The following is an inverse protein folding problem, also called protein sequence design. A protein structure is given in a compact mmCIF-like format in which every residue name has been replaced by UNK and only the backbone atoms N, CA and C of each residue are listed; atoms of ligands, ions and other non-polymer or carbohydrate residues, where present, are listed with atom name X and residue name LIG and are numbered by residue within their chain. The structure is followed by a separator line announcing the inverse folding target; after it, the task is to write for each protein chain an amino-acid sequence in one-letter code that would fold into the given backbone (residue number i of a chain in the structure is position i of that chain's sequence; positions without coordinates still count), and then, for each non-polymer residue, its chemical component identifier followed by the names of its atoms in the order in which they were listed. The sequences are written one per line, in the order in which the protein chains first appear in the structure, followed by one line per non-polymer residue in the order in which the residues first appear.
data_IF_310893265333
#
_entry.id   IF_310893265333
#
_cell.length_a   1.000
_cell.length_b   1.000
_cell.length_c   1.000
_cell.angle_alpha   90.00
_cell.angle_beta   90.00
_cell.angle_gamma   90.00
#
_symmetry.space_group_name_H-M   'P 1'
#
loop_
_entity.id
_entity.type
_entity.pdbx_description
1 polymer ?
#
# COMPACT_ATOMS: atom_id res chain seq x y z
N UNK A 1 25.76 3.92 26.42
CA UNK A 1 24.98 3.90 25.15
C UNK A 1 24.23 2.69 24.35
N UNK A 2 24.91 1.68 24.19
CA UNK A 2 24.52 0.55 23.39
C UNK A 2 23.52 -0.09 24.12
N UNK A 3 23.73 -0.32 25.39
CA UNK A 3 22.72 -0.94 26.52
C UNK A 3 21.51 0.36 26.85
N UNK A 4 21.90 1.10 26.56
CA UNK A 4 20.21 2.29 26.42
C UNK A 4 19.51 2.02 25.38
N UNK A 5 20.04 1.93 24.46
CA UNK A 5 19.32 1.66 23.17
C UNK A 5 18.66 0.52 23.14
N UNK A 6 19.51 -0.76 23.47
CA UNK A 6 18.23 -1.92 23.51
C UNK A 6 17.47 -2.14 24.53
N UNK A 7 17.10 -1.16 25.55
CA UNK A 7 16.38 -1.10 26.29
C UNK A 7 15.18 -0.08 25.62
N UNK A 8 15.54 1.08 25.17
CA UNK A 8 14.99 1.91 24.26
C UNK A 8 15.28 2.57 22.84
N UNK A 9 15.60 1.86 21.97
CA UNK A 9 15.73 2.75 20.95
C UNK A 9 15.51 3.91 20.43
N UNK A 10 14.37 4.65 21.17
CA UNK A 10 14.21 5.93 20.95
C UNK A 10 15.36 7.00 21.68
N UNK A 11 16.03 6.47 22.50
CA UNK A 11 17.05 7.04 23.27
C UNK A 11 18.42 7.74 22.23
N UNK A 12 18.32 7.17 21.14
CA UNK A 12 19.18 7.89 19.89
C UNK A 12 18.92 9.41 20.00
N UNK A 13 17.86 9.31 20.08
CA UNK A 13 17.47 11.43 19.73
C UNK A 13 18.37 12.15 21.06
N UNK A 14 18.75 11.39 21.72
CA UNK A 14 19.84 11.99 22.67
C UNK A 14 21.24 12.05 22.12
N UNK A 15 21.66 11.50 21.66
CA UNK A 15 22.76 11.52 21.27
C UNK A 15 23.51 12.36 20.02
N UNK A 16 24.74 12.93 19.63
CA UNK A 16 24.81 13.72 19.15
C UNK A 16 25.11 13.42 17.86
N UNK A 17 24.82 14.48 16.47
CA UNK A 17 24.89 14.21 15.37
C UNK A 17 25.73 12.79 15.02
N UNK A 18 27.55 12.49 15.36
CA UNK A 18 28.29 11.72 14.92
C UNK A 18 27.78 10.78 15.60
N UNK A 19 27.12 10.11 16.41
CA UNK A 19 26.17 8.65 17.07
C UNK A 19 25.12 8.60 16.42
N UNK A 20 24.38 9.34 15.53
CA UNK A 20 23.30 9.32 14.88
C UNK A 20 23.49 9.07 13.25
N UNK A 21 25.16 9.62 12.95
CA UNK A 21 25.28 8.63 11.75
C UNK A 21 26.04 7.45 11.77
N UNK A 22 26.35 6.75 12.97
CA UNK A 22 27.23 5.43 13.28
C UNK A 22 26.30 4.52 12.88
N UNK A 23 26.66 3.89 12.25
CA UNK A 23 26.04 2.45 11.25
C UNK A 23 25.58 1.75 12.83
N UNK A 24 26.35 1.50 13.59
CA UNK A 24 26.59 0.55 14.89
C UNK A 24 25.20 0.87 15.44
N UNK A 25 25.59 2.04 16.20
CA UNK A 25 24.49 2.73 16.82
C UNK A 25 23.16 2.64 16.60
N UNK A 26 22.71 3.13 14.69
CA UNK A 26 21.99 3.34 14.24
C UNK A 26 21.00 1.75 14.32
N UNK A 27 21.88 0.61 13.64
CA UNK A 27 20.99 -0.67 13.73
C UNK A 27 20.97 -0.78 15.24
N UNK A 28 21.35 -1.25 16.07
CA UNK A 28 21.11 -1.22 17.35
C UNK A 28 19.55 -0.42 18.02
N UNK A 29 19.85 0.89 17.38
CA UNK A 29 18.43 1.69 17.59
C UNK A 29 17.70 1.01 17.07
N UNK A 30 17.50 0.64 15.72
CA UNK A 30 16.31 0.99 14.91
C UNK A 30 15.73 -0.79 14.83
N UNK A 31 16.62 -1.74 15.46
CA UNK A 31 16.33 -3.19 15.54
C UNK A 31 15.28 -3.13 16.69
N UNK A 32 15.82 -2.41 17.90
CA UNK A 32 15.08 -2.14 19.21
C UNK A 32 13.51 -1.50 18.78
N UNK A 33 13.59 -0.53 17.85
CA UNK A 33 12.21 0.49 17.88
C UNK A 33 12.79 1.22 16.43
N UNK A 34 12.10 0.82 15.14
CA UNK A 34 11.82 1.60 13.91
C UNK A 34 11.48 2.41 13.63
N UNK A 35 10.84 3.17 14.47
CA UNK A 35 10.05 4.31 14.50
C UNK A 35 11.15 5.48 14.89
N UNK A 36 12.48 4.83 15.75
CA UNK A 36 13.88 6.00 16.04
C UNK A 36 14.14 5.72 14.69
N UNK A 37 13.92 5.67 13.65
CA UNK A 37 14.25 6.44 12.21
C UNK A 37 14.68 8.00 12.23
N UNK A 38 13.01 8.05 12.20
CA UNK A 38 12.92 9.90 12.42
C UNK A 38 14.68 10.68 13.49
N UNK A 39 15.05 10.01 13.81
CA UNK A 39 15.93 10.55 14.48
C UNK A 39 17.87 10.54 14.06
N UNK A 40 17.66 9.51 13.09
CA UNK A 40 19.06 8.71 12.82
C UNK A 40 19.42 9.94 11.39
N UNK A 41 20.22 9.95 10.85
CA UNK A 41 20.97 10.79 9.97
C UNK A 41 20.71 10.12 8.34
N UNK A 42 20.16 10.83 7.39
CA UNK A 42 19.54 10.48 6.12
C UNK A 42 21.20 9.62 5.14
N UNK A 43 22.27 10.40 5.38
CA UNK A 43 23.59 9.62 4.89
C UNK A 43 24.09 8.10 5.24
N UNK A 44 23.24 8.15 6.48
CA UNK A 44 24.03 6.57 6.86
C UNK A 44 22.72 5.81 6.49
N UNK A 45 21.87 5.96 5.81
CA UNK A 45 20.48 5.13 5.29
C UNK A 45 20.55 5.05 4.14
N UNK A 46 21.57 5.81 3.73
CA UNK A 46 21.87 6.35 2.02
C UNK A 46 22.94 4.97 1.97
N UNK A 47 23.82 4.87 2.70
CA UNK A 47 25.38 3.99 2.66
C UNK A 47 24.52 2.93 3.30
N UNK A 48 24.12 2.51 4.14
CA UNK A 48 23.59 1.54 4.56
C UNK A 48 21.74 1.25 4.55
N UNK A 49 21.36 1.35 3.31
CA UNK A 49 19.87 0.71 2.69
C UNK A 49 19.75 -0.28 3.24
N UNK A 50 20.61 -1.78 3.79
CA UNK A 50 20.15 -2.92 4.15
C UNK A 50 19.61 -2.43 6.01
N UNK A 51 19.99 -1.55 6.39
CA UNK A 51 19.36 -1.34 8.02
C UNK A 51 18.27 -0.58 7.96
N UNK A 52 17.93 0.49 6.94
CA UNK A 52 16.59 0.93 6.67
C UNK A 52 15.63 -0.44 6.39
N UNK A 53 16.07 -1.33 5.46
CA UNK A 53 15.47 -2.41 4.92
C UNK A 53 14.76 -2.81 6.03
N UNK A 54 16.05 -3.38 6.47
CA UNK A 54 15.42 -4.65 8.01
C UNK A 54 14.26 -3.93 9.41
N UNK A 55 14.66 -2.63 8.93
CA UNK A 55 13.70 -1.56 10.01
C UNK A 55 11.91 -1.32 9.59
N UNK A 56 12.17 -1.14 8.11
CA UNK A 56 10.55 -1.15 7.70
C UNK A 56 10.15 -2.75 7.73
N UNK A 57 11.17 -3.58 7.38
CA UNK A 57 10.68 -5.20 7.14
C UNK A 57 9.62 -5.40 8.74
N UNK A 58 10.70 -4.98 9.56
CA UNK A 58 9.94 -5.49 11.20
C UNK A 58 8.57 -4.47 11.50
N UNK A 59 8.66 -2.92 11.05
CA UNK A 59 7.67 -2.16 11.01
C UNK A 59 7.45 -1.42 9.89
N UNK A 60 6.09 -1.87 8.90
CA UNK A 60 6.14 -1.06 7.63
C UNK A 60 5.60 0.33 7.68
N UNK A 61 5.14 1.16 8.59
CA UNK A 61 4.91 2.18 8.69
C UNK A 61 5.85 3.22 9.46
N UNK A 62 7.03 2.66 9.80
CA UNK A 62 8.79 3.09 9.85
C UNK A 62 8.93 4.08 8.57
N UNK A 63 8.32 2.95 7.61
CA UNK A 63 8.53 4.03 5.88
C UNK A 63 8.33 5.54 5.70
N UNK A 64 7.32 5.94 6.85
CA UNK A 64 6.97 7.64 6.73
C UNK A 64 8.64 8.41 7.04
N UNK A 65 9.48 7.71 7.53
CA UNK A 65 10.64 8.03 8.19
C UNK A 65 11.76 8.15 6.93
N UNK A 66 11.88 7.36 6.04
CA UNK A 66 12.90 6.74 5.15
C UNK A 66 12.91 8.15 4.16
N UNK A 67 13.90 8.79 3.57
CA UNK A 67 13.92 9.29 2.46
C UNK A 67 14.04 8.37 1.21
N UNK A 68 13.44 9.23 0.48
CA UNK A 68 13.26 8.69 -1.17
C UNK A 68 14.52 8.34 -1.88
N UNK A 69 15.30 9.11 -1.21
CA UNK A 69 17.05 8.68 -1.98
C UNK A 69 17.95 7.67 -1.30
N UNK A 70 17.20 6.94 -0.49
CA UNK A 70 18.09 5.59 -0.27
C UNK A 70 17.70 5.05 -1.35
N UNK A 71 19.02 3.95 -1.77
CA UNK A 71 19.20 2.93 -2.47
C UNK A 71 18.59 1.65 -2.61
N UNK A 72 17.71 1.35 -3.35
CA UNK A 72 16.81 0.34 -3.08
C UNK A 72 15.36 0.75 -2.68
N UNK A 73 15.33 2.17 -2.47
CA UNK A 73 13.64 2.75 -1.90
C UNK A 73 12.75 1.78 -2.62
N UNK A 74 12.53 1.75 -3.95
CA UNK A 74 11.45 0.71 -4.47
C UNK A 74 11.22 -0.46 -3.90
N UNK A 75 12.10 -1.25 -3.63
CA UNK A 75 12.10 -2.80 -3.37
C UNK A 75 11.91 -2.52 -1.52
N UNK A 76 12.32 -1.47 -1.13
CA UNK A 76 12.14 -1.67 0.66
C UNK A 76 10.21 -1.62 0.53
N UNK A 77 9.78 -0.15 -0.20
CA UNK A 77 8.82 0.06 -0.24
C UNK A 77 7.52 -1.60 -0.96
N UNK A 78 8.28 -2.24 -1.59
CA UNK A 78 7.59 -3.01 -2.33
C UNK A 78 7.39 -4.32 -1.34
N UNK A 79 8.76 -4.64 -0.18
CA UNK A 79 8.69 -4.95 0.63
C UNK A 79 7.79 -4.62 2.42
N UNK A 80 7.46 -3.31 1.98
CA UNK A 80 6.76 -2.84 3.11
C UNK A 80 4.93 -3.02 2.71
N UNK A 81 4.99 -2.77 1.42
CA UNK A 81 3.47 -2.65 1.11
C UNK A 81 2.75 -4.62 1.38
N UNK A 82 3.93 -5.57 0.84
CA UNK A 82 3.71 -6.63 0.56
C UNK A 82 3.89 -7.48 2.49
N UNK A 83 3.86 -6.73 3.41
CA UNK A 83 3.45 -6.88 5.03
C UNK A 83 2.60 -6.20 5.44
N UNK A 84 2.24 -4.92 5.17
CA UNK A 84 0.75 -4.00 5.38
C UNK A 84 1.13 -3.30 4.08
N UNK A 85 -0.36 -3.52 3.51
CA UNK A 85 -0.70 -2.96 2.05
C UNK A 85 -1.05 -1.15 2.73
N UNK A 86 -1.63 -0.86 3.92
CA UNK A 86 -1.39 0.75 4.14
C UNK A 86 -0.64 1.32 4.18
N UNK A 87 0.79 0.52 4.21
CA UNK A 87 2.38 1.53 3.94
C UNK A 87 2.20 1.96 2.86
N UNK A 88 1.35 1.78 1.59
CA UNK A 88 1.15 2.55 0.42
C UNK A 88 1.42 4.06 0.60
N UNK A 89 0.52 4.33 2.02
CA UNK A 89 0.23 5.90 2.07
C UNK A 89 1.85 6.53 1.74
N UNK A 90 2.46 6.12 2.85
CA UNK A 90 3.94 6.65 2.86
C UNK A 90 4.57 6.79 1.79
N UNK A 91 4.63 5.64 0.34
CA UNK A 91 5.38 5.99 -0.80
C UNK A 91 5.07 7.15 -1.37
N UNK A 92 6.20 7.71 -2.41
CA UNK A 92 6.50 8.90 -3.37
C UNK A 92 4.81 8.68 -4.17
N UNK A 93 4.21 9.15 -5.16
CA UNK A 93 3.19 9.38 -5.63
C UNK A 93 3.53 8.37 -7.02
N UNK A 94 4.76 8.31 -7.23
CA UNK A 94 5.15 8.09 -8.54
C UNK A 94 5.03 6.23 -8.14
N UNK A 95 5.66 5.82 -6.88
CA UNK A 95 5.52 4.26 -6.87
C UNK A 95 3.89 3.50 -6.57
N UNK A 96 3.40 5.42 -5.84
CA UNK A 96 1.88 4.74 -6.06
C UNK A 96 0.97 4.55 -7.52
N UNK A 97 1.59 4.89 -7.94
CA UNK A 97 1.86 4.34 -9.63
C UNK A 97 2.62 3.36 -10.11
N UNK A 98 3.00 2.33 -9.38
CA UNK A 98 4.01 1.49 -9.60
C UNK A 98 3.11 0.17 -9.81
N UNK A 99 2.87 -0.14 -10.97
CA UNK A 99 1.57 -1.31 -11.29
C UNK A 99 1.69 -2.81 -9.96
N UNK A 100 3.29 -3.00 -10.10
CA UNK A 100 3.71 -4.26 -9.17
C UNK A 100 3.51 -3.85 -7.65
N UNK A 101 4.10 -2.38 -7.37
CA UNK A 101 3.68 -2.15 -6.02
C UNK A 101 1.72 -1.95 -5.53
N UNK A 102 1.38 -1.21 -6.23
CA UNK A 102 -0.17 -1.27 -6.44
C UNK A 102 -0.94 -2.62 -6.16
N UNK A 103 -0.34 -3.12 -7.49
CA UNK A 103 -0.82 -5.14 -6.80
C UNK A 103 -0.57 -5.63 -5.87
N UNK A 104 0.77 -5.75 -5.03
CA UNK A 104 0.72 -6.02 -3.88
C UNK A 104 0.38 -5.74 -3.00
N UNK A 105 -0.01 -3.86 -2.64
CA UNK A 105 -0.34 -3.13 -1.50
C UNK A 105 -1.89 -3.54 -1.32
N UNK A 106 -2.57 -3.54 -2.68
CA UNK A 106 -4.19 -4.16 -2.69
C UNK A 106 -4.88 -5.56 -2.56
N UNK A 107 -3.70 -6.14 -3.13
CA UNK A 107 -3.66 -7.52 -2.66
C UNK A 107 -3.05 -8.12 -1.16
N UNK A 108 -2.95 -7.40 -0.60
CA UNK A 108 -2.40 -7.39 0.90
C UNK A 108 -3.66 -6.92 1.56
N UNK A 109 -4.51 -5.53 1.34
CA UNK A 109 -5.45 -5.01 1.78
C UNK A 109 -5.93 -4.06 1.12
N UNK A 110 -6.78 -4.85 0.31
CA UNK A 110 -7.93 -3.72 -0.60
C UNK A 110 -8.18 -2.24 -0.51
N UNK A 111 -8.36 -2.05 1.43
CA UNK A 111 -8.58 -0.13 1.45
C UNK A 111 -6.97 0.32 1.15
N UNK A 112 -5.80 -0.38 0.75
CA UNK A 112 -4.94 0.34 -0.03
C UNK A 112 -5.42 1.19 -1.34
N UNK A 113 -6.34 0.74 -1.79
CA UNK A 113 -7.04 1.30 -3.26
C UNK A 113 -7.03 2.95 -3.10
N UNK A 114 -7.03 3.56 -1.65
CA UNK A 114 -7.87 4.91 -1.45
C UNK A 114 -6.46 5.54 -1.53
N UNK A 115 -5.08 5.28 -1.62
CA UNK A 115 -4.21 5.72 -1.30
C UNK A 115 -3.42 5.57 -3.34
N UNK A 116 -4.03 4.99 -3.85
CA UNK A 116 -3.88 4.80 -5.15
C UNK A 116 -4.65 5.80 -6.15
N UNK A 117 -3.50 6.89 -7.15
CA UNK A 117 -4.07 7.57 -7.56
C UNK A 117 -5.50 7.61 -8.64
N UNK A 118 -6.72 8.18 -8.52
CA UNK A 118 -7.97 7.80 -8.81
C UNK A 118 -7.82 7.66 -10.74
N UNK A 119 -6.73 8.19 -11.56
CA UNK A 119 -6.82 7.84 -12.70
C UNK A 119 -6.44 6.69 -13.08
N UNK A 120 -6.18 5.75 -11.69
CA UNK A 120 -5.66 4.52 -11.80
C UNK A 120 -6.69 3.87 -11.80
N UNK A 121 -7.98 4.04 -11.01
CA UNK A 121 -9.17 3.25 -11.11
C UNK A 121 -9.60 2.66 -12.13
N UNK A 122 -9.05 3.07 -13.49
CA UNK A 122 -9.70 2.21 -14.81
C UNK A 122 -8.83 1.21 -14.72
N UNK A 123 -7.85 0.92 -14.19
CA UNK A 123 -7.49 -0.57 -13.97
C UNK A 123 -8.29 -1.74 -13.55
N UNK A 124 -8.85 -2.32 -13.94
CA UNK A 124 -10.44 -3.08 -13.49
C UNK A 124 -9.91 -4.05 -12.85
N UNK A 125 -8.73 -4.75 -13.18
CA UNK A 125 -8.35 -5.92 -12.07
C UNK A 125 -7.60 -5.45 -11.23
N UNK A 126 -7.50 -4.26 -10.97
CA UNK A 126 -6.66 -3.75 -9.53
C UNK A 126 -8.54 -3.03 -8.45
N UNK A 127 -8.92 -2.73 -8.78
CA UNK A 127 -10.16 -2.34 -7.93
C UNK A 127 -11.44 -3.81 -8.12
N UNK A 128 -11.17 -4.67 -8.80
CA UNK A 128 -11.84 -6.28 -8.76
C UNK A 128 -10.89 -6.54 -7.48
N UNK A 129 -9.68 -6.57 -7.27
CA UNK A 129 -8.77 -7.47 -6.53
C UNK A 129 -9.35 -6.52 -4.54
N UNK A 130 -10.01 -5.36 -5.05
CA UNK A 130 -10.06 -4.40 -3.81
C UNK A 130 -11.11 -4.92 -3.45
N UNK A 131 -12.11 -4.94 -4.57
CA UNK A 131 -13.54 -5.23 -3.85
C UNK A 131 -13.79 -6.18 -3.66
N UNK A 132 -13.10 -7.58 -4.03
CA UNK A 132 -13.24 -9.09 -3.39
C UNK A 132 -13.52 -9.02 -1.94
N UNK A 133 -12.03 -8.19 -1.56
CA UNK A 133 -12.00 -8.37 0.15
C UNK A 133 -12.86 -7.24 0.40
N UNK A 134 -12.95 -6.35 0.31
CA UNK A 134 -14.07 -5.00 1.04
C UNK A 134 -14.59 -4.35 -0.56
N UNK A 135 -16.05 -4.72 -0.78
CA UNK A 135 -17.00 -3.90 -1.65
C UNK A 135 -17.29 -2.54 -1.32
N UNK A 136 -17.11 -2.30 -0.03
CA UNK A 136 -17.52 -0.24 0.12
C UNK A 136 -16.09 0.26 -0.17
N UNK A 137 -14.59 -0.27 -0.90
CA UNK A 137 -13.99 0.59 -1.70
C UNK A 137 -14.73 0.84 -3.29
N UNK A 138 -15.58 0.61 -3.56
CA UNK A 138 -16.46 1.09 -4.58
C UNK A 138 -16.90 1.88 -4.51
N UNK A 139 -17.06 2.91 -3.49
CA UNK A 139 -17.17 3.79 -3.46
C UNK A 139 -16.14 5.32 -3.72
N UNK A 140 -15.04 4.43 -4.00
CA UNK A 140 -14.11 5.61 -4.02
C UNK A 140 -14.12 5.80 -5.36
N UNK A 141 -14.53 5.31 -6.74
CA UNK A 141 -14.61 5.08 -7.83
C UNK A 141 -15.37 6.67 -8.54
N UNK A 142 -16.16 7.18 -7.93
CA UNK A 142 -16.92 8.23 -8.11
C UNK A 142 -17.86 8.21 -9.23
N UNK A 143 -18.50 9.36 -9.76
CA UNK A 143 -20.03 8.96 -10.21
C UNK A 143 -20.07 8.82 -12.05
N UNK A 144 -18.43 9.23 -12.38
CA UNK A 144 -17.63 8.84 -13.90
C UNK A 144 -17.62 7.90 -14.16
N UNK A 145 -16.79 6.97 -13.31
CA UNK A 145 -16.49 5.43 -13.64
C UNK A 145 -18.13 4.50 -13.46
N UNK A 146 -18.48 4.88 -12.48
CA UNK A 146 -20.35 4.77 -12.00
C UNK A 146 -21.42 4.19 -12.96
N UNK A 147 -21.11 5.66 -13.89
CA UNK A 147 -21.83 5.67 -15.13
C UNK A 147 -21.40 5.37 -16.46
N UNK A 148 -20.50 4.87 -16.75
CA UNK A 148 -19.76 4.63 -17.88
C UNK A 148 -20.22 2.88 -17.74
N UNK A 149 -20.97 2.88 -19.12
CA UNK A 149 -21.55 1.26 -19.43
C UNK A 149 -20.38 0.70 -19.94
N UNK A 150 -19.13 0.78 -20.19
CA UNK A 150 -17.84 -0.33 -20.50
C UNK A 150 -17.19 -0.95 -19.36
N UNK A 151 -16.89 0.40 -18.79
CA UNK A 151 -16.32 0.19 -17.16
C UNK A 151 -17.50 -0.83 -16.50
N UNK A 152 -18.43 -0.63 -16.17
CA UNK A 152 -19.64 -1.24 -15.25
C UNK A 152 -20.09 -2.56 -15.77
N UNK A 153 -19.88 -2.66 -17.10
CA UNK A 153 -19.64 -4.07 -17.84
C UNK A 153 -18.84 -5.01 -17.62
N UNK A 154 -17.28 -4.37 -17.73
CA UNK A 154 -15.97 -5.32 -17.69
C UNK A 154 -16.14 -5.68 -16.24
N UNK A 155 -16.41 -4.15 -15.28
CA UNK A 155 -16.03 -4.27 -13.60
C UNK A 155 -17.01 -6.13 -13.36
N UNK A 156 -18.32 -6.21 -14.12
CA UNK A 156 -19.74 -6.92 -13.96
C UNK A 156 -19.20 -8.12 -14.12
N UNK A 157 -18.07 -8.85 -14.95
CA UNK A 157 -17.52 -9.98 -15.12
C UNK A 157 -17.13 -10.50 -14.34
N UNK A 158 -16.33 -9.70 -13.79
CA UNK A 158 -15.14 -10.65 -12.63
C UNK A 158 -15.67 -10.14 -11.34
N UNK A 159 -16.77 -9.24 -11.12
CA UNK A 159 -17.70 -8.75 -9.64
C UNK A 159 -18.72 -7.94 -9.86
N UNK A 160 -20.07 -9.17 -9.27
CA UNK A 160 -21.34 -8.52 -9.67
C UNK A 160 -21.07 -7.63 -8.95
N UNK A 161 -21.01 -7.19 -7.64
CA UNK A 161 -21.18 -6.60 -6.34
C UNK A 161 -21.52 -4.86 -7.34
N UNK A 162 -20.94 -4.76 -8.23
CA UNK A 162 -20.66 -3.20 -9.01
C UNK A 162 -22.12 -2.84 -8.81
N UNK A 163 -23.21 -3.76 -9.29
CA UNK A 163 -24.71 -3.11 -9.53
C UNK A 163 -25.11 -2.77 -8.28
N UNK A 164 -24.89 -2.77 -7.27
CA UNK A 164 -25.20 -2.07 -5.85
C UNK A 164 -24.71 -0.42 -5.83
N UNK A 165 -23.75 -0.58 -6.35
CA UNK A 165 -22.89 0.70 -6.52
C UNK A 165 -23.27 1.46 -8.16
N UNK A 166 -23.36 0.73 -8.98
CA UNK A 166 -23.39 1.62 -10.04
C UNK A 166 -24.55 1.89 -10.45
N UNK A 167 -24.66 2.98 -11.16
CA UNK A 167 -25.87 3.80 -11.54
C UNK A 167 -27.22 2.82 -11.81
N UNK A 168 -28.19 2.84 -11.04
CA UNK A 168 -29.30 2.12 -11.30
C UNK A 168 -30.07 2.04 -13.03
N UNK A 169 -29.86 2.71 -13.65
CA UNK A 169 -29.97 2.32 -15.18
C UNK A 169 -29.38 1.16 -15.69
N UNK A 170 -28.43 0.89 -14.45
CA UNK A 170 -27.63 -0.36 -15.41
C UNK A 170 -28.32 -1.81 -15.12
N UNK A 171 -29.07 -1.79 -13.75
CA UNK A 171 -30.53 -2.63 -13.50
C UNK A 171 -31.52 -3.10 -14.40
N UNK A 172 -31.58 -2.33 -15.31
CA UNK A 172 -32.06 -2.63 -16.82
C UNK A 172 -30.71 -3.06 -18.30
N UNK A 173 -29.88 -2.99 -17.83
CA UNK A 173 -28.87 -3.85 -18.82
C UNK A 173 -28.99 -5.11 -19.02
N UNK A 174 -29.36 -5.91 -20.06
CA UNK A 174 -29.42 -7.05 -19.90
C UNK A 174 -28.22 -7.57 -20.06
N UNK A 175 -26.89 -6.93 -21.11
CA UNK A 175 -26.01 -7.52 -20.47
C UNK A 175 -25.19 -7.46 -19.35
N UNK A 176 -25.19 -6.57 -19.11
CA UNK A 176 -24.86 -6.03 -17.45
C UNK A 176 -24.99 -7.09 -16.55
N UNK A 177 -26.33 -7.20 -16.16
CA UNK A 177 -27.23 -8.16 -15.12
C UNK A 177 -26.45 -9.31 -15.53
N UNK A 178 -26.28 -10.40 -16.86
CA UNK A 178 -26.05 -11.12 -17.03
C UNK A 178 -25.09 -11.61 -16.61
N UNK A 179 -23.74 -10.35 -16.79
CA UNK A 179 -22.26 -10.61 -16.63
C UNK A 179 -22.11 -10.82 -15.24
N UNK A 180 -23.04 -9.82 -14.45
CA UNK A 180 -22.91 -10.19 -13.20
C UNK A 180 -23.40 -11.24 -12.45
N UNK A 181 -24.56 -11.14 -12.89
CA UNK A 181 -25.01 -13.06 -12.50
C UNK A 181 -24.24 -14.39 -12.45
N UNK A 182 -23.33 -14.13 -13.27
CA UNK A 182 -22.40 -15.25 -14.17
C UNK A 182 -21.44 -15.05 -13.08
N UNK A 183 -20.65 -13.92 -12.75
CA UNK A 183 -19.41 -14.01 -11.79
C UNK A 183 -20.04 -14.48 -10.28
N UNK A 184 -21.23 -13.96 -9.60
CA UNK A 184 -21.59 -14.35 -8.82
C UNK A 184 -22.26 -15.34 -8.65
N UNK A 185 -22.78 -16.54 -9.67
CA UNK A 185 -22.90 -17.54 -9.61
C UNK A 185 -21.68 -18.93 -9.44
N UNK A 186 -21.10 -18.15 -10.13
CA UNK A 186 -19.46 -18.72 -9.93
C UNK A 186 -18.85 -18.72 -8.60
N UNK A 187 -19.10 -18.10 -7.39
CA UNK A 187 -18.55 -17.69 -6.43
C UNK A 187 -19.14 -18.68 -5.75
N UNK A 188 -20.55 -18.63 -5.66
CA UNK A 188 -20.99 -19.90 -4.95
C UNK A 188 -20.88 -21.62 -4.87
N UNK A 189 -19.82 -21.52 -6.17
CA UNK A 189 -19.80 -23.30 -6.59
C UNK A 189 -18.85 -23.97 -5.80
N UNK A 190 -18.22 -22.77 -4.70
CA UNK A 190 -16.95 -23.84 -3.41
C UNK A 190 -17.37 -23.61 -2.56
#
# INVERSE_FOLDING_TARGET
MMEALRQDGMTIRLADASLQGDPEVVSVALEENPMSMKYVSPAVLHSHPEIAAAAVEQQPNSLMFLPESVPGYRDIVLGAVSRDGLALHHATLELRQDREIVEAAVSQNGLALEFVPVELYSIVDVVITAADQNPSVLTLLGPALMSDRAYVLEFARGCGAILDFADHKFRSDREIVLAACQSIGLALQW
#
